data_IF_578923387636
#
_entry.id   IF_578923387636
#
_cell.length_a   1.000
_cell.length_b   1.000
_cell.length_c   1.000
_cell.angle_alpha   90.00
_cell.angle_beta   90.00
_cell.angle_gamma   90.00
#
_symmetry.space_group_name_H-M   'P 1'
#
loop_
_entity.id
_entity.type
_entity.pdbx_description
1 polymer ?
#
# COMPACT_ATOMS: atom_id res chain seq x y z
N UNK A 1 0.83 -11.71 -5.81
CA UNK A 1 0.71 -11.53 -4.45
C UNK A 1 1.87 -12.65 -3.97
N UNK A 2 2.70 -13.63 -4.44
CA UNK A 2 3.69 -14.65 -4.18
C UNK A 2 5.12 -13.37 -4.21
N UNK A 3 5.24 -12.51 -4.61
CA UNK A 3 6.11 -11.60 -4.79
C UNK A 3 5.92 -10.97 -3.35
N UNK A 4 5.13 -10.60 -2.58
CA UNK A 4 5.01 -9.66 -1.84
C UNK A 4 5.49 -10.73 -0.46
N UNK A 5 6.84 -11.05 -0.33
CA UNK A 5 7.57 -11.85 0.51
C UNK A 5 8.32 -10.66 1.56
N UNK A 6 8.13 -11.21 3.00
CA UNK A 6 8.77 -10.60 3.95
C UNK A 6 8.92 -11.62 4.98
N UNK A 7 10.72 -11.44 5.44
CA UNK A 7 11.10 -12.19 6.20
C UNK A 7 11.27 -14.26 5.43
N UNK A 8 10.90 -14.42 4.11
CA UNK A 8 10.41 -15.77 4.14
C UNK A 8 9.27 -16.01 3.85
N UNK A 9 8.46 -15.11 4.31
CA UNK A 9 6.69 -15.52 4.14
C UNK A 9 6.13 -14.68 3.04
N UNK A 10 5.38 -15.02 2.74
CA UNK A 10 4.29 -14.60 1.72
C UNK A 10 3.34 -14.04 2.32
N UNK A 11 3.17 -12.28 2.41
CA UNK A 11 1.80 -11.73 3.41
C UNK A 11 1.06 -11.46 1.95
N UNK A 12 0.00 -11.37 2.27
CA UNK A 12 -0.93 -10.51 2.06
C UNK A 12 -1.08 -8.89 1.98
N UNK A 13 -0.61 -8.07 1.13
CA UNK A 13 -0.08 -6.52 1.50
C UNK A 13 -1.06 -5.62 2.02
N UNK A 14 -0.56 -4.57 2.71
CA UNK A 14 -1.52 -3.66 3.48
C UNK A 14 -1.79 -2.97 1.64
N UNK A 15 -1.29 -2.86 1.17
CA UNK A 15 -1.94 -1.76 -0.05
C UNK A 15 -2.97 -2.93 -0.67
N UNK A 16 -3.06 -4.44 -0.45
CA UNK A 16 -4.05 -5.26 -1.03
C UNK A 16 -5.28 -4.85 -0.11
N UNK A 17 -5.39 -5.20 0.97
CA UNK A 17 -6.47 -4.44 2.20
C UNK A 17 -7.11 -3.44 1.38
N UNK A 18 -6.85 -2.08 1.39
CA UNK A 18 -6.49 -0.80 0.20
C UNK A 18 -7.73 -0.86 -0.75
N UNK A 19 -7.06 -1.92 -2.06
CA UNK A 19 -7.61 -2.10 -2.97
C UNK A 19 -8.58 -3.11 -3.09
N UNK A 20 -8.95 -4.01 -2.36
CA UNK A 20 -9.93 -4.91 -1.81
C UNK A 20 -11.06 -4.13 -1.27
N UNK A 21 -10.82 -2.96 -0.01
CA UNK A 21 -11.82 -2.10 0.68
C UNK A 21 -12.83 -1.10 -0.64
N UNK A 22 -11.60 -0.64 -1.78
CA UNK A 22 -12.15 0.06 -2.70
C UNK A 22 -12.94 -0.80 -3.64
N UNK A 23 -12.58 -2.01 -4.13
CA UNK A 23 -12.81 -2.45 -4.95
C UNK A 23 -14.70 -2.46 -4.66
N UNK A 24 -14.74 -3.39 -3.74
CA UNK A 24 -15.79 -3.97 -2.57
C UNK A 24 -16.74 -2.77 -2.59
N UNK A 25 -16.47 -1.61 -2.01
CA UNK A 25 -17.04 -0.60 -2.12
C UNK A 25 -17.69 0.07 -3.12
N UNK A 26 -17.15 0.10 -4.51
CA UNK A 26 -17.81 0.94 -5.64
C UNK A 26 -18.06 -0.77 -6.16
N UNK A 27 -18.04 -1.96 -6.02
CA UNK A 27 -18.96 -3.08 -6.50
C UNK A 27 -20.81 -2.82 -6.05
N UNK A 28 -20.47 -2.74 -4.69
CA UNK A 28 -21.84 -2.85 -3.87
C UNK A 28 -22.83 -1.55 -4.28
N UNK A 29 -21.61 -0.37 -4.84
CA UNK A 29 -22.83 0.90 -5.45
C UNK A 29 -22.53 0.58 -6.97
N UNK A 30 -22.24 -0.29 -7.20
CA UNK A 30 -22.48 -0.23 -9.03
C UNK A 30 -21.49 0.92 -9.71
N UNK A 31 -20.50 0.87 -9.13
CA UNK A 31 -19.51 2.18 -9.80
C UNK A 31 -18.59 1.23 -9.98
N UNK A 32 -18.22 1.92 -11.35
CA UNK A 32 -16.18 0.71 -11.83
C UNK A 32 -15.48 1.75 -10.80
N UNK A 33 -14.61 0.74 -9.80
CA UNK A 33 -13.46 1.38 -9.62
C UNK A 33 -12.65 2.53 -10.13
N UNK A 34 -11.91 1.96 -10.78
CA UNK A 34 -11.33 2.46 -12.15
C UNK A 34 -11.46 4.16 -12.46
N UNK A 35 -12.76 4.53 -11.91
CA UNK A 35 -13.23 5.78 -11.86
C UNK A 35 -14.00 6.12 -11.30
N UNK A 36 -13.49 5.61 -9.60
CA UNK A 36 -14.44 6.27 -8.50
C UNK A 36 -13.03 6.96 -7.45
N UNK A 37 -13.30 8.09 -7.54
CA UNK A 37 -12.03 8.38 -6.44
C UNK A 37 -12.64 8.28 -5.13
N UNK A 38 -11.61 8.36 -4.22
CA UNK A 38 -11.72 7.57 -2.99
C UNK A 38 -10.90 8.37 -2.10
N UNK A 39 -11.46 8.32 -0.88
CA UNK A 39 -10.68 9.15 0.72
C UNK A 39 -11.11 7.25 1.09
N UNK A 40 -9.90 7.17 2.11
CA UNK A 40 -9.53 5.90 2.92
C UNK A 40 -8.84 7.09 4.20
N UNK A 41 -9.67 6.62 5.44
CA UNK A 41 -9.49 7.53 6.51
C UNK A 41 -9.36 6.51 8.14
N UNK A 42 -8.02 6.53 8.55
CA UNK A 42 -7.84 5.86 9.72
C UNK A 42 -7.78 4.02 9.54
N UNK A 43 -7.07 3.76 8.72
CA UNK A 43 -7.44 2.29 8.47
C UNK A 43 -6.40 1.88 9.01
N UNK A 44 -6.35 0.68 9.71
CA UNK A 44 -5.64 -0.13 10.54
C UNK A 44 -6.07 -1.68 9.88
N UNK A 45 -4.53 -1.98 9.73
CA UNK A 45 -4.33 -3.95 10.09
C UNK A 45 -3.64 -4.09 11.16
N UNK A 46 -4.45 -5.23 11.50
CA UNK A 46 -4.59 -5.64 13.15
C UNK A 46 -3.31 -7.51 13.03
N UNK A 47 -3.72 -7.51 11.68
CA UNK A 47 -2.71 -9.16 11.98
C UNK A 47 -2.17 -9.09 10.42
N UNK A 48 -1.49 -9.74 9.88
CA UNK A 48 -0.66 -10.05 9.08
C UNK A 48 -1.10 -11.50 8.11
N UNK A 49 -2.02 -11.53 7.23
CA UNK A 49 -2.56 -12.78 6.56
C UNK A 49 -1.47 -13.26 5.56
N UNK A 50 -0.91 -14.52 6.06
CA UNK A 50 -0.07 -15.36 5.34
C UNK A 50 -0.66 -15.93 4.26
N UNK A 51 -0.55 -16.11 2.98
CA UNK A 51 -0.71 -16.58 1.81
C UNK A 51 0.07 -17.85 1.79
N UNK A 52 -0.36 -19.21 2.17
CA UNK A 52 -0.19 -20.33 1.87
C UNK A 52 -0.15 -21.26 0.63
N UNK A 53 -0.17 -22.24 0.72
CA UNK A 53 -1.28 -23.13 -0.41
C UNK A 53 -2.25 -23.42 -0.42
N UNK A 54 -3.64 -22.92 0.50
CA UNK A 54 -4.97 -22.76 0.89
C UNK A 54 -4.99 -21.10 0.62
N UNK A 55 -6.23 -21.12 -0.17
CA UNK A 55 -6.48 -20.08 -1.03
C UNK A 55 -7.77 -19.22 0.95
N UNK A 56 -6.51 -18.44 0.74
CA UNK A 56 -7.75 -17.37 1.71
C UNK A 56 -9.19 -16.62 1.41
N UNK A 57 -10.13 -16.28 2.57
CA UNK A 57 -10.73 -15.81 1.81
C UNK A 57 -10.93 -14.37 2.98
N UNK A 58 -11.16 -13.83 2.57
CA UNK A 58 -11.22 -12.00 2.90
C UNK A 58 -12.71 -11.87 2.45
N UNK A 59 -13.61 -11.57 3.43
CA UNK A 59 -14.68 -10.94 3.61
C UNK A 59 -15.05 -9.46 3.97
N UNK A 60 -15.78 -8.40 3.08
CA UNK A 60 -16.05 -6.86 3.29
C UNK A 60 -16.99 -6.51 3.92
N UNK A 61 -17.19 -6.25 4.88
CA UNK A 61 -18.75 -5.49 5.54
C UNK A 61 -17.88 -4.02 5.31
N UNK A 62 -19.70 -3.22 5.05
CA UNK A 62 -19.45 -2.06 5.40
C UNK A 62 -20.88 -2.00 6.29
N UNK A 63 -20.87 -0.76 7.73
CA UNK A 63 -21.61 -0.30 8.06
C UNK A 63 -22.79 1.20 7.20
N UNK A 64 -23.53 0.47 7.53
CA UNK A 64 -24.95 1.44 7.33
C UNK A 64 -24.70 2.96 7.83
N UNK A 65 -24.26 4.00 6.70
CA UNK A 65 -24.18 5.41 6.97
C UNK A 65 -23.48 6.09 7.14
N UNK A 66 -22.01 5.25 7.32
CA UNK A 66 -20.88 5.82 7.67
C UNK A 66 -19.65 5.62 6.75
N UNK A 67 -19.42 5.02 5.94
CA UNK A 67 -18.57 4.49 5.46
C UNK A 67 -17.63 3.58 5.69
N UNK A 68 -17.41 3.33 7.07
CA UNK A 68 -17.34 2.37 7.76
C UNK A 68 -17.11 1.10 7.26
N UNK A 69 -15.56 0.24 6.93
CA UNK A 69 -15.51 -1.22 6.50
C UNK A 69 -14.99 -2.19 7.42
N UNK A 70 -14.59 -2.95 7.79
CA UNK A 70 -14.02 -3.98 8.14
C UNK A 70 -14.04 -5.41 6.93
N UNK A 71 -12.72 -6.06 7.21
CA UNK A 71 -12.26 -7.54 6.49
C UNK A 71 -11.73 -8.28 7.52
N UNK A 72 -12.42 -9.27 7.05
CA UNK A 72 -12.32 -10.52 8.02
C UNK A 72 -11.93 -11.42 7.87
N UNK A 73 -10.84 -12.36 7.78
CA UNK A 73 -10.33 -13.54 7.70
C UNK A 73 -11.27 -14.60 8.37
N UNK A 74 -11.75 -15.34 8.30
CA UNK A 74 -12.94 -16.13 8.47
C UNK A 74 -13.95 -15.62 9.84
N UNK A 75 -13.70 -15.75 10.87
CA UNK A 75 -14.14 -14.72 12.27
C UNK A 75 -13.30 -13.87 13.03
N UNK A 76 -11.88 -13.37 12.44
CA UNK A 76 -11.08 -12.22 12.61
C UNK A 76 -10.98 -11.32 11.84
N UNK A 77 -10.84 -10.41 12.56
CA UNK A 77 -10.43 -8.94 12.26
C UNK A 77 -9.35 -9.01 11.66
N UNK A 78 -9.34 -8.81 10.31
CA UNK A 78 -7.57 -8.60 9.82
C UNK A 78 -7.47 -6.54 9.41
N UNK A 79 -8.90 -6.10 8.82
CA UNK A 79 -8.62 -4.49 8.76
C UNK A 79 -9.30 -4.17 9.40
N UNK A 80 -9.67 -2.61 9.31
CA UNK A 80 -10.94 -1.60 9.28
C UNK A 80 -10.43 0.07 9.11
N UNK A 81 -11.42 0.25 8.67
CA UNK A 81 -11.25 1.71 8.35
C UNK A 81 -12.92 2.20 8.02
N UNK A 82 -12.33 3.42 7.53
CA UNK A 82 -13.27 4.08 7.06
C UNK A 82 -13.13 4.66 4.93
N UNK A 83 -13.79 4.60 4.15
CA UNK A 83 -13.98 4.80 2.71
C UNK A 83 -15.24 6.14 2.29
N UNK A 84 -14.81 6.85 1.71
CA UNK A 84 -16.00 7.63 1.30
C UNK A 84 -15.79 7.96 -0.25
N UNK A 85 -16.39 8.36 -0.91
CA UNK A 85 -16.67 9.38 -2.01
C UNK A 85 -16.28 10.84 -2.22
N UNK A 86 -15.00 11.35 -2.28
CA UNK A 86 -15.63 12.54 -1.66
C UNK A 86 -16.03 13.69 -3.02
N UNK A 87 -16.59 14.65 -2.28
CA UNK A 87 -17.46 16.05 -2.75
C UNK A 87 -15.96 16.79 -4.01
N UNK A 88 -15.07 17.20 -2.67
CA UNK A 88 -13.87 17.37 -3.02
C UNK A 88 -12.43 16.65 -2.84
N UNK A 89 -11.76 16.34 -3.68
CA UNK A 89 -10.47 15.15 -3.52
C UNK A 89 -9.84 16.10 -2.50
N UNK A 90 -9.33 16.11 -1.42
CA UNK A 90 -8.22 17.25 -0.81
C UNK A 90 -7.00 16.40 -0.95
N UNK A 91 -6.30 16.36 -2.50
CA UNK A 91 -4.70 16.03 -2.58
C UNK A 91 -4.08 17.14 -1.62
N UNK A 92 -2.87 16.18 -0.55
CA UNK A 92 -1.84 16.66 -0.69
C UNK A 92 -0.98 17.91 -1.35
N UNK A 93 -1.12 19.38 -1.37
CA UNK A 93 -0.57 20.05 -2.22
C UNK A 93 1.17 19.75 -2.09
N UNK A 94 1.71 19.16 -2.89
CA UNK A 94 3.09 18.81 -3.12
C UNK A 94 3.86 19.40 -3.86
N UNK A 95 3.53 20.97 -3.47
CA UNK A 95 4.75 22.10 -3.72
C UNK A 95 5.54 22.25 -2.87
N UNK A 96 6.37 21.01 -2.45
CA UNK A 96 7.61 21.13 -1.81
C UNK A 96 8.26 21.18 -3.00
N UNK A 97 9.16 21.72 -3.76
CA UNK A 97 9.86 21.98 -4.60
C UNK A 97 11.36 21.05 -3.51
N UNK A 98 11.69 20.22 -4.24
CA UNK A 98 12.50 19.16 -3.38
C UNK A 98 14.13 20.50 -3.99
N UNK A 99 15.15 20.36 -3.21
CA UNK A 99 16.18 20.79 -3.84
C UNK A 99 16.79 20.42 -4.66
N UNK A 100 17.19 20.88 -5.66
CA UNK A 100 18.14 20.66 -7.11
C UNK A 100 19.29 19.75 -6.13
N UNK A 101 19.57 19.77 -5.59
CA UNK A 101 20.77 18.50 -5.39
C UNK A 101 20.10 17.34 -5.02
N UNK A 102 19.54 17.03 -4.85
CA UNK A 102 18.39 16.01 -4.57
C UNK A 102 18.88 14.83 -6.41
N UNK A 103 20.02 14.91 -5.96
CA UNK A 103 20.07 13.57 -7.53
C UNK A 103 19.87 12.11 -7.30
N UNK A 104 19.35 11.51 -7.74
CA UNK A 104 18.90 10.20 -8.57
C UNK A 104 20.64 9.85 -8.02
N UNK A 105 20.99 8.46 -6.68
CA UNK A 105 22.22 8.33 -6.14
C UNK A 105 21.99 6.39 -5.90
N UNK A 106 20.81 6.04 -6.19
CA UNK A 106 20.43 4.22 -5.90
C UNK A 106 19.74 4.00 -7.15
N UNK A 107 20.17 3.05 -7.51
CA UNK A 107 19.02 1.99 -8.77
C UNK A 107 18.59 1.61 -7.79
N UNK A 108 17.04 1.06 -8.57
CA UNK A 108 16.08 0.14 -7.80
C UNK A 108 16.64 -1.07 -7.41
N UNK A 109 17.87 -1.46 -8.36
CA UNK A 109 18.59 -2.72 -7.73
C UNK A 109 19.07 -2.34 -6.36
N UNK A 110 19.90 -1.26 -6.15
CA UNK A 110 20.36 -0.89 -4.95
C UNK A 110 19.39 -1.11 -4.23
N UNK A 111 18.20 -0.08 -4.08
CA UNK A 111 17.12 -0.39 -3.16
C UNK A 111 16.72 -1.75 -2.51
N UNK A 112 16.54 -2.40 -3.36
CA UNK A 112 16.06 -3.88 -3.38
C UNK A 112 16.93 -5.06 -2.96
N UNK A 113 18.44 -4.16 -3.04
CA UNK A 113 19.46 -5.55 -2.04
C UNK A 113 19.34 -4.92 -0.41
N UNK A 114 19.06 -3.21 -0.25
CA UNK A 114 19.02 -2.60 1.00
C UNK A 114 17.71 -3.30 2.15
N UNK A 115 16.54 -2.94 1.12
CA UNK A 115 15.52 -4.01 1.75
C UNK A 115 15.43 -5.06 1.92
N UNK A 116 15.97 -6.02 1.04
CA UNK A 116 16.60 -7.61 1.43
C UNK A 116 17.09 -7.68 2.61
N UNK A 117 17.91 -6.60 2.95
CA UNK A 117 18.91 -6.75 3.99
C UNK A 117 18.76 -6.39 5.59
N UNK A 118 17.23 -5.71 4.95
CA UNK A 118 16.04 -5.70 6.32
C UNK A 118 14.96 -6.74 6.42
N UNK A 119 15.25 -7.58 5.99
CA UNK A 119 14.27 -8.95 5.75
C UNK A 119 13.05 -8.98 4.68
N UNK A 120 12.65 -7.74 3.88
CA UNK A 120 11.94 -7.83 2.39
C UNK A 120 12.54 -8.51 1.04
N UNK A 121 11.93 -9.39 1.40
CA UNK A 121 12.33 -10.34 0.11
C UNK A 121 11.36 -9.83 -1.04
N UNK A 122 10.84 -8.59 -1.19
CA UNK A 122 9.97 -8.88 -2.34
C UNK A 122 10.51 -9.49 -3.88
N UNK A 123 9.55 -9.81 -4.12
CA UNK A 123 9.23 -10.47 -6.26
C UNK A 123 9.57 -9.65 -6.89
N UNK A 124 9.82 -9.68 -8.38
CA UNK A 124 9.27 -9.04 -9.36
C UNK A 124 8.58 -7.81 -9.81
N UNK A 125 7.34 -8.12 -9.06
CA UNK A 125 6.13 -7.63 -8.93
C UNK A 125 5.67 -6.79 -8.58
N UNK A 126 6.76 -7.22 -7.41
CA UNK A 126 6.49 -5.46 -6.04
C UNK A 126 7.68 -4.78 -6.33
N UNK A 127 8.94 -5.26 -7.65
CA UNK A 127 9.72 -3.95 -7.54
C UNK A 127 9.46 -2.96 -8.27
N UNK A 128 9.06 -2.26 -8.11
CA UNK A 128 8.27 -1.10 -9.04
C UNK A 128 9.43 0.21 -8.96
N UNK A 129 10.04 0.46 -7.29
CA UNK A 129 11.14 1.73 -7.25
C UNK A 129 12.34 1.21 -8.36
N UNK A 130 12.05 2.81 -9.50
CA UNK A 130 13.38 2.10 -10.46
C UNK A 130 14.40 3.17 -10.00
N UNK A 131 14.74 4.31 -9.09
CA UNK A 131 15.91 5.08 -8.90
C UNK A 131 15.19 5.54 -7.29
N UNK A 132 16.19 5.86 -6.43
CA UNK A 132 16.33 6.99 -5.35
C UNK A 132 17.07 7.76 -5.46
N UNK A 133 17.02 9.17 -4.37
CA UNK A 133 17.81 10.11 -3.78
C UNK A 133 19.16 9.29 -2.95
N UNK A 134 19.91 9.97 -2.51
CA UNK A 134 20.63 9.84 -1.29
C UNK A 134 20.60 9.35 -0.07
N UNK A 135 19.05 10.31 -0.09
CA UNK A 135 18.58 10.08 1.83
C UNK A 135 17.31 9.46 1.28
N UNK A 136 16.52 8.61 0.02
CA UNK A 136 15.93 7.99 -0.21
C UNK A 136 14.57 8.56 0.11
N UNK A 137 14.47 10.13 0.41
CA UNK A 137 13.69 10.91 0.43
C UNK A 137 12.19 11.01 -0.88
N UNK A 138 12.94 10.66 -2.20
CA UNK A 138 12.89 10.77 -3.37
C UNK A 138 12.77 9.32 -4.46
N UNK A 139 11.95 8.83 -4.84
CA UNK A 139 11.71 7.72 -5.61
C UNK A 139 11.32 7.80 -6.94
N UNK A 140 11.72 7.42 -7.72
CA UNK A 140 10.93 6.71 -8.86
C UNK A 140 10.11 5.94 -9.09
N UNK A 141 9.20 5.58 -9.04
CA UNK A 141 7.91 4.46 -8.99
C UNK A 141 7.66 3.75 -10.52
N UNK A 142 7.73 2.91 -10.90
CA UNK A 142 7.36 2.51 -12.37
C UNK A 142 5.49 2.22 -12.22
N UNK A 143 4.89 2.51 -12.79
CA UNK A 143 3.28 2.11 -13.05
C UNK A 143 3.44 0.95 -13.93
N UNK A 144 1.94 0.03 -13.84
CA UNK A 144 2.15 -1.20 -13.76
C UNK A 144 0.91 -1.93 -13.97
N UNK A 145 -0.20 -0.85 -14.30
CA UNK A 145 -1.56 -0.90 -14.39
C UNK A 145 -2.46 -1.73 -12.96
N UNK A 146 -1.38 -2.10 -12.20
CA UNK A 146 -2.22 -2.24 -10.54
C UNK A 146 -1.82 -1.54 -9.40
N UNK A 147 -2.86 -1.02 -8.48
CA UNK A 147 -2.58 -0.60 -7.86
C UNK A 147 -1.86 -0.65 -6.46
N UNK A 148 -2.26 -2.03 -6.15
CA UNK A 148 -1.70 -3.02 -4.90
C UNK A 148 0.07 -2.67 -4.88
N UNK A 149 0.46 -3.50 -6.24
CA UNK A 149 2.38 -3.11 -6.34
C UNK A 149 2.79 -1.61 -5.89
N UNK A 150 2.13 -0.73 -6.95
CA UNK A 150 1.91 0.83 -6.93
C UNK A 150 1.83 1.57 -5.06
N UNK A 151 0.63 1.17 -4.59
CA UNK A 151 0.47 1.84 -3.34
C UNK A 151 1.77 1.27 -2.39
N UNK A 152 2.24 0.15 -2.56
CA UNK A 152 3.36 -1.29 -1.65
C UNK A 152 4.55 0.02 -2.37
N UNK A 153 4.87 0.30 -3.30
CA UNK A 153 5.81 0.69 -3.37
C UNK A 153 5.68 2.30 -2.81
N UNK A 154 4.68 2.53 -2.29
CA UNK A 154 4.95 4.29 -2.10
C UNK A 154 5.14 3.84 -0.41
N UNK A 155 4.90 2.66 -0.43
CA UNK A 155 4.84 2.02 1.69
C UNK A 155 6.64 1.91 1.56
N UNK A 156 7.50 1.19 0.35
CA UNK A 156 8.43 0.52 0.37
C UNK A 156 9.32 1.95 0.20
N UNK A 157 9.12 3.23 -0.57
CA UNK A 157 9.76 4.42 -0.60
C UNK A 157 10.19 5.16 1.20
N UNK A 158 8.27 4.93 1.55
CA UNK A 158 9.06 5.42 2.97
C UNK A 158 10.17 4.63 4.17
N UNK A 159 9.48 2.93 3.93
CA UNK A 159 10.62 2.10 4.40
C UNK A 159 12.38 2.11 4.21
N UNK A 160 12.55 2.72 3.49
CA UNK A 160 13.92 2.45 3.18
C UNK A 160 14.21 3.92 2.84
N UNK A 161 13.55 4.93 3.43
CA UNK A 161 14.21 6.01 3.86
C UNK A 161 13.95 6.06 5.75
N UNK A 162 13.85 5.26 6.37
CA UNK A 162 13.63 4.73 7.28
C UNK A 162 15.30 4.55 7.66
N UNK A 163 15.86 5.91 8.99
CA UNK A 163 16.91 4.78 9.30
C UNK A 163 17.11 3.80 10.54
N UNK A 164 17.60 2.24 10.04
CA UNK A 164 18.05 1.34 10.69
C UNK A 164 17.26 0.36 9.97
N UNK A 165 17.91 -0.80 10.50
CA UNK A 165 18.45 -1.93 9.84
C UNK A 165 16.62 -2.99 10.72
N UNK A 166 15.84 -2.65 11.16
CA UNK A 166 14.67 -3.37 11.84
C UNK A 166 13.61 -3.28 10.44
N UNK A 167 13.32 -4.62 11.02
CA UNK A 167 11.97 -4.98 9.86
C UNK A 167 10.66 -4.38 10.65
N UNK A 168 9.69 -3.55 9.39
CA UNK A 168 8.71 -2.57 10.12
C UNK A 168 7.62 -3.10 9.20
N UNK A 169 6.43 -3.40 9.63
CA UNK A 169 5.14 -3.79 8.94
C UNK A 169 4.39 -2.51 8.96
N UNK A 170 3.77 -2.05 7.77
CA UNK A 170 2.29 -1.03 7.82
C UNK A 170 1.45 -1.62 8.60
N UNK A 171 1.02 -1.04 9.81
CA UNK A 171 -0.33 -1.26 10.79
C UNK A 171 -1.39 -0.27 10.53
N UNK A 172 -1.10 1.02 10.43
CA UNK A 172 -1.69 2.20 10.30
C UNK A 172 -1.82 3.15 9.32
N UNK A 173 -2.87 3.26 9.11
CA UNK A 173 -2.75 4.55 7.55
C UNK A 173 -3.87 5.28 8.17
N UNK A 174 -3.67 6.93 7.77
CA UNK A 174 -4.13 8.03 8.65
C UNK A 174 -5.23 8.15 7.41
N UNK A 175 -4.70 8.90 6.38
CA UNK A 175 -5.36 9.44 5.25
C UNK A 175 -4.59 8.55 3.71
N UNK A 176 -5.77 8.15 2.85
CA UNK A 176 -5.18 8.02 1.63
C UNK A 176 -6.40 8.77 0.45
N UNK A 177 -5.84 9.19 -0.66
CA UNK A 177 -6.56 9.63 -1.33
C UNK A 177 -6.39 9.09 -2.80
N UNK A 178 -7.42 8.74 -3.25
CA UNK A 178 -6.72 8.19 -4.92
C UNK A 178 -7.78 8.56 -5.41
N UNK A 179 -6.93 9.38 -6.57
CA UNK A 179 -7.67 9.73 -7.84
C UNK A 179 -7.22 8.92 -9.08
N UNK A 180 -7.93 8.27 -9.41
CA UNK A 180 -7.81 7.18 -10.58
C UNK A 180 -7.11 7.48 -12.05
#
# INVERSE_FOLDING_TARGET
MVDHCIDGRVLYPFAGHVVLAWKTYCKVRNLEYLKTPICIENMSVYRATILGQQAVKLDVDFSAGNGTFEIMEGDQLAACGKISIPENLKIPSTTAAFPITDRFAMTGAEVYKELRLRGYDYGPHFRSIQKASEDCRRTEIAWSDNFVPYIDALLQAYLISEKGDSLHLPVRLRYLAIDP
#
